data_IF_289575191744
#
_entry.id   IF_289575191744
#
_cell.length_a   1.000
_cell.length_b   1.000
_cell.length_c   1.000
_cell.angle_alpha   90.00
_cell.angle_beta   90.00
_cell.angle_gamma   90.00
#
_symmetry.space_group_name_H-M   'P 1'
#
loop_
_entity.id
_entity.type
_entity.pdbx_description
1 polymer ?
#
# COMPACT_ATOMS: atom_id res chain seq x y z
N UNK A 1 2.09 -12.71 -6.66
CA UNK A 1 2.61 -12.49 -4.86
C UNK A 1 3.59 -12.16 -4.64
N UNK A 2 3.82 -11.40 -3.50
CA UNK A 2 4.94 -10.42 -3.34
C UNK A 2 5.78 -11.52 -2.33
N UNK A 3 5.36 -12.81 -1.96
CA UNK A 3 6.08 -13.92 -1.38
C UNK A 3 5.75 -15.13 -1.69
N UNK A 4 5.52 -15.34 -2.80
CA UNK A 4 5.35 -16.47 -4.00
C UNK A 4 5.90 -18.03 -3.33
N UNK A 5 6.86 -17.78 -2.32
CA UNK A 5 7.11 -19.37 -1.72
C UNK A 5 6.52 -19.67 -0.39
N UNK A 6 6.06 -18.45 0.41
CA UNK A 6 5.50 -18.44 1.46
C UNK A 6 4.36 -19.85 1.60
N UNK A 7 4.61 -20.73 1.75
CA UNK A 7 4.42 -21.78 2.37
C UNK A 7 3.27 -21.77 4.48
N UNK A 8 1.78 -21.51 3.82
CA UNK A 8 0.79 -20.95 4.89
C UNK A 8 0.09 -22.42 5.08
N UNK A 9 -0.03 -22.64 6.54
CA UNK A 9 -0.81 -24.05 7.14
C UNK A 9 -1.19 -23.31 8.38
N UNK A 10 -1.95 -24.37 8.78
CA UNK A 10 -2.54 -24.76 10.32
C UNK A 10 -3.29 -23.29 10.09
N UNK A 11 -3.19 -22.70 11.75
CA UNK A 11 -3.89 -21.68 11.94
C UNK A 11 -3.23 -20.25 10.89
N UNK A 12 -2.28 -19.91 10.48
CA UNK A 12 -1.91 -19.35 9.20
C UNK A 12 -3.03 -19.02 8.13
N UNK A 13 -3.34 -20.17 7.86
CA UNK A 13 -4.53 -19.96 6.78
C UNK A 13 -5.66 -18.96 6.94
N UNK A 14 -6.19 -19.15 8.42
CA UNK A 14 -6.85 -17.86 8.76
C UNK A 14 -6.04 -16.84 8.66
N UNK A 15 -4.92 -16.57 9.34
CA UNK A 15 -4.69 -15.28 9.72
C UNK A 15 -4.18 -14.46 8.01
N UNK A 16 -4.05 -15.41 7.23
CA UNK A 16 -3.48 -15.03 6.24
C UNK A 16 -5.18 -14.74 4.97
N UNK A 17 -5.61 -15.17 4.85
CA UNK A 17 -6.96 -14.82 4.54
C UNK A 17 -7.81 -13.25 5.23
N UNK A 18 -7.41 -13.52 6.66
CA UNK A 18 -8.14 -11.79 7.51
C UNK A 18 -7.49 -11.13 6.97
N UNK A 19 -5.93 -10.96 6.90
CA UNK A 19 -5.19 -10.15 6.79
C UNK A 19 -4.51 -9.35 5.35
N UNK A 20 -4.88 -10.59 4.49
CA UNK A 20 -4.68 -9.95 2.99
C UNK A 20 -5.62 -10.02 2.41
N UNK A 21 -7.21 -10.54 2.53
CA UNK A 21 -8.64 -10.34 1.66
C UNK A 21 -9.24 -9.93 2.84
N UNK A 22 -9.56 -10.11 3.89
CA UNK A 22 -11.00 -10.19 4.64
C UNK A 22 -10.81 -8.88 4.92
N UNK A 23 -10.09 -8.54 5.68
CA UNK A 23 -9.97 -7.10 6.77
C UNK A 23 -9.94 -6.24 5.51
N UNK A 24 -8.94 -6.16 4.15
CA UNK A 24 -8.72 -4.90 3.46
C UNK A 24 -9.98 -4.82 2.76
N UNK A 25 -11.09 -5.97 2.06
CA UNK A 25 -12.28 -6.02 1.18
C UNK A 25 -13.76 -5.36 2.32
N UNK A 26 -13.26 -5.53 3.93
CA UNK A 26 -13.99 -5.12 4.66
C UNK A 26 -14.05 -4.10 5.36
N UNK A 27 -12.88 -3.20 4.93
CA UNK A 27 -12.28 -1.85 5.64
C UNK A 27 -13.42 -0.49 4.67
N UNK A 28 -13.08 -1.10 3.00
CA UNK A 28 -13.80 -0.72 2.01
C UNK A 28 -14.59 -0.25 2.28
N UNK A 29 -15.46 -1.52 2.30
CA UNK A 29 -17.17 -1.38 2.59
C UNK A 29 -17.88 -0.84 3.77
N UNK A 30 -16.84 -0.76 4.69
CA UNK A 30 -17.46 -0.29 6.01
C UNK A 30 -17.15 1.11 5.60
N UNK A 31 -15.96 1.64 5.16
CA UNK A 31 -15.52 3.15 5.23
C UNK A 31 -16.65 3.56 3.62
N UNK A 32 -17.13 2.85 2.71
CA UNK A 32 -18.04 3.08 2.15
C UNK A 32 -19.69 4.03 2.40
N UNK A 33 -19.67 2.29 3.07
CA UNK A 33 -21.57 2.84 3.68
C UNK A 33 -21.33 3.60 5.28
N UNK A 34 -20.31 3.19 6.02
CA UNK A 34 -20.55 3.79 7.21
C UNK A 34 -19.80 5.21 7.98
N UNK A 35 -18.60 5.39 6.74
CA UNK A 35 -17.96 6.17 7.10
C UNK A 35 -16.77 6.56 8.59
N UNK A 36 -15.79 7.18 8.62
CA UNK A 36 -16.24 8.66 9.14
C UNK A 36 -15.59 9.13 7.52
N UNK A 37 -16.02 10.57 7.49
CA UNK A 37 -16.05 11.23 6.16
C UNK A 37 -15.19 12.56 6.34
N UNK A 38 -14.38 12.77 5.00
CA UNK A 38 -13.43 13.91 5.17
C UNK A 38 -12.36 13.83 6.17
N UNK A 39 -11.95 12.54 6.37
CA UNK A 39 -10.66 12.24 7.16
C UNK A 39 -9.72 12.20 5.69
N UNK A 40 -10.11 11.67 4.55
CA UNK A 40 -8.57 11.64 3.78
C UNK A 40 -7.78 12.62 3.09
N UNK A 41 -6.96 13.62 3.42
CA UNK A 41 -6.60 15.00 3.25
C UNK A 41 -5.96 14.42 1.46
N UNK A 42 -5.89 15.99 1.01
CA UNK A 42 -4.56 15.73 -0.04
C UNK A 42 -3.30 15.49 0.61
N UNK A 43 -2.54 16.17 1.28
CA UNK A 43 -1.70 15.42 2.05
C UNK A 43 -1.41 14.02 2.10
N UNK A 44 -2.64 13.91 2.85
CA UNK A 44 -1.95 12.26 3.64
C UNK A 44 -1.97 11.27 2.44
N UNK A 45 -1.67 11.60 1.10
CA UNK A 45 -1.46 10.73 -0.26
C UNK A 45 -0.54 10.75 -0.61
N UNK A 46 0.66 11.79 -0.17
CA UNK A 46 1.85 11.99 0.02
C UNK A 46 2.37 11.39 1.04
N UNK A 47 2.15 11.78 2.47
CA UNK A 47 2.61 11.57 3.69
C UNK A 47 2.50 9.66 3.66
N UNK A 48 1.66 9.12 3.68
CA UNK A 48 1.77 7.37 3.20
C UNK A 48 2.50 7.26 2.59
N UNK A 49 3.40 7.68 1.80
CA UNK A 49 4.61 7.33 0.99
C UNK A 49 5.96 7.35 1.66
N UNK A 50 5.61 8.01 2.89
CA UNK A 50 7.16 8.20 3.74
C UNK A 50 7.15 7.07 3.88
N UNK A 51 6.93 5.45 4.48
CA UNK A 51 7.00 4.46 4.75
C UNK A 51 7.57 4.23 3.78
N UNK A 52 6.78 3.22 2.73
CA UNK A 52 7.04 2.33 1.42
C UNK A 52 8.44 3.02 0.91
N UNK A 53 8.74 4.42 0.70
CA UNK A 53 9.91 5.23 0.36
C UNK A 53 11.11 4.81 1.58
N UNK A 54 10.59 5.42 2.24
CA UNK A 54 12.03 4.70 3.02
C UNK A 54 12.45 3.52 3.43
N UNK A 55 11.44 2.51 3.35
CA UNK A 55 11.85 1.00 3.39
C UNK A 55 12.58 0.41 2.16
N UNK A 56 12.23 0.92 1.06
CA UNK A 56 12.84 0.67 -0.32
C UNK A 56 13.64 1.44 -0.43
N UNK A 57 13.97 2.48 0.26
CA UNK A 57 15.57 3.00 -0.52
C UNK A 57 16.68 2.17 0.95
N UNK A 58 15.92 1.90 2.43
CA UNK A 58 16.61 1.21 3.16
C UNK A 58 17.46 -0.29 2.52
N UNK A 59 16.14 -0.92 1.92
CA UNK A 59 16.50 -2.23 1.09
C UNK A 59 17.44 -2.23 0.23
N UNK A 60 17.79 -0.95 -0.60
CA UNK A 60 18.74 -0.93 -2.04
C UNK A 60 19.80 -0.91 -1.14
N UNK A 61 19.79 -0.12 0.03
CA UNK A 61 21.55 0.63 0.55
C UNK A 61 21.95 -1.20 0.77
N UNK A 62 20.55 -1.93 1.75
CA UNK A 62 21.13 -3.11 2.17
C UNK A 62 21.42 -4.37 1.34
N UNK A 63 20.32 -3.61 0.54
CA UNK A 63 21.00 -5.25 -1.13
C UNK A 63 22.22 -5.19 -1.60
N UNK A 64 22.81 -3.59 -1.41
CA UNK A 64 24.35 -3.63 -2.00
C UNK A 64 25.08 -3.83 -1.21
N UNK A 65 25.70 -3.87 -0.23
CA UNK A 65 26.57 -4.80 1.63
C UNK A 65 26.21 -6.09 1.42
N UNK A 66 25.00 -6.83 1.53
CA UNK A 66 24.61 -8.33 1.14
C UNK A 66 24.25 -9.05 -0.26
N UNK A 67 24.33 -8.11 -0.97
CA UNK A 67 23.91 -9.02 -2.21
C UNK A 67 22.22 -9.45 -2.48
N UNK A 68 21.40 -9.31 -1.62
CA UNK A 68 20.18 -9.71 -1.64
C UNK A 68 19.61 -8.83 -1.08
N UNK A 69 18.09 -8.50 -1.58
CA UNK A 69 16.78 -8.24 -1.95
C UNK A 69 15.86 -8.67 -1.80
N UNK A 70 14.74 -8.08 -0.89
CA UNK A 70 13.28 -9.09 -0.33
C UNK A 70 12.49 -9.45 -1.39
N UNK A 71 12.44 -8.61 -2.14
CA UNK A 71 11.68 -8.75 -3.68
C UNK A 71 11.89 -8.57 -4.88
N UNK A 72 11.76 -9.79 -5.78
CA UNK A 72 11.99 -9.77 -7.02
C UNK A 72 12.29 -8.54 -8.02
N UNK A 73 10.95 -7.40 -7.81
CA UNK A 73 10.80 -6.18 -8.38
C UNK A 73 11.77 -5.48 -8.05
N UNK A 74 12.66 -5.87 -6.58
CA UNK A 74 13.86 -4.57 -6.25
C UNK A 74 15.02 -5.19 -6.41
N UNK A 75 14.86 -6.56 -7.11
CA UNK A 75 16.58 -6.99 -7.31
C UNK A 75 17.04 -6.50 -8.23
N UNK A 76 18.09 -5.18 -8.08
CA UNK A 76 19.27 -5.07 -8.46
C UNK A 76 19.87 -5.46 -9.45
N UNK A 77 20.21 -6.81 -8.94
CA UNK A 77 21.51 -7.80 -9.86
C UNK A 77 21.13 -8.36 -10.79
N UNK A 78 19.47 -8.77 -10.80
CA UNK A 78 18.67 -9.51 -11.84
C UNK A 78 18.58 -8.44 -13.23
N UNK A 79 17.86 -6.99 -12.10
CA UNK A 79 17.21 -6.01 -13.40
C UNK A 79 17.97 -4.65 -13.54
N UNK A 80 18.86 -4.57 -12.89
CA UNK A 80 19.52 -3.02 -12.80
C UNK A 80 18.96 -1.78 -12.09
N UNK A 81 19.79 -1.36 -11.62
CA UNK A 81 18.95 -0.30 -10.91
C UNK A 81 18.21 0.67 -11.47
N UNK A 82 18.40 1.40 -12.81
CA UNK A 82 17.60 1.59 -13.68
C UNK A 82 15.84 1.34 -13.61
N UNK A 83 15.94 0.12 -13.90
CA UNK A 83 14.82 -1.03 -14.13
C UNK A 83 14.06 -0.83 -12.40
N UNK A 84 14.77 -1.17 -11.30
CA UNK A 84 14.21 -1.14 -10.44
C UNK A 84 13.51 0.18 -10.08
N UNK A 85 14.05 1.25 -10.26
CA UNK A 85 14.14 2.64 -9.99
C UNK A 85 12.23 3.18 -10.36
N UNK A 86 12.22 2.53 -12.02
CA UNK A 86 11.17 2.54 -12.24
C UNK A 86 10.07 1.82 -11.98
N UNK A 87 10.52 0.35 -11.42
CA UNK A 87 9.48 -0.78 -10.84
C UNK A 87 9.21 0.29 -9.45
N UNK A 88 10.20 0.69 -8.25
CA UNK A 88 9.29 1.62 -7.70
C UNK A 88 8.62 2.69 -7.77
N UNK A 89 8.82 3.74 -8.96
CA UNK A 89 8.03 4.62 -9.42
C UNK A 89 7.35 4.35 -9.55
N UNK A 90 6.51 3.19 -10.46
CA UNK A 90 5.57 3.12 -10.96
C UNK A 90 4.41 2.45 -9.67
N UNK A 91 4.76 1.76 -8.84
CA UNK A 91 4.15 1.24 -7.53
C UNK A 91 3.89 2.42 -6.56
N UNK A 92 4.75 3.94 -6.75
CA UNK A 92 4.56 4.90 -6.09
C UNK A 92 3.33 5.59 -6.93
N UNK A 93 3.42 5.62 -8.43
CA UNK A 93 2.45 5.79 -8.46
C UNK A 93 1.19 5.71 -9.10
N UNK A 94 0.84 4.31 -8.61
CA UNK A 94 -0.19 3.03 -8.41
C UNK A 94 -0.64 3.91 -7.16
N UNK A 95 -0.01 3.75 -6.00
CA UNK A 95 -0.65 4.12 -4.49
C UNK A 95 -0.81 5.31 -4.33
N UNK A 96 -0.39 6.63 -4.95
CA UNK A 96 -0.58 8.07 -5.27
C UNK A 96 -2.47 7.82 -5.97
N UNK A 97 -2.46 7.37 -7.14
CA UNK A 97 -3.82 7.08 -8.03
C UNK A 97 -4.75 7.03 -7.08
N UNK A 98 -4.48 5.64 -6.11
CA UNK A 98 -5.56 4.91 -5.29
C UNK A 98 -5.94 5.72 -4.49
N UNK A 99 -4.80 6.89 -3.57
CA UNK A 99 -5.06 7.56 -2.92
C UNK A 99 -6.03 8.84 -3.20
N UNK A 100 -5.60 9.05 -4.74
CA UNK A 100 -6.10 10.33 -5.19
C UNK A 100 -7.88 9.76 -5.23
N UNK A 101 -8.17 8.71 -5.95
CA UNK A 101 -9.21 7.88 -5.61
C UNK A 101 -10.54 7.98 -4.60
N UNK A 102 -9.52 7.28 -3.82
CA UNK A 102 -10.19 7.32 -2.14
C UNK A 102 -10.19 8.83 -1.76
N UNK A 103 -9.52 9.36 -2.05
CA UNK A 103 -9.86 10.99 -1.15
C UNK A 103 -10.66 11.90 -2.40
N UNK A 104 -11.32 11.51 -3.56
CA UNK A 104 -12.19 12.31 -4.35
C UNK A 104 -13.33 11.40 -3.99
N UNK A 105 -13.62 10.16 -3.42
CA UNK A 105 -14.82 9.25 -3.16
C UNK A 105 -15.32 10.02 -1.88
N UNK A 106 -14.16 10.18 -0.92
CA UNK A 106 -14.06 10.83 0.48
C UNK A 106 -14.99 12.16 0.56
N UNK A 107 -14.18 12.98 -0.45
CA UNK A 107 -14.74 14.65 -0.43
C UNK A 107 -16.40 14.14 -0.99
N UNK A 108 -16.26 13.71 -2.08
CA UNK A 108 -17.79 13.47 -2.75
C UNK A 108 -18.45 13.36 -1.38
N UNK A 109 -18.57 12.02 -0.72
CA UNK A 109 -19.38 11.34 0.76
C UNK A 109 -19.40 12.24 1.91
N UNK A 110 -18.18 13.52 1.73
CA UNK A 110 -18.56 13.90 2.95
C UNK A 110 -19.61 15.14 2.65
N UNK A 111 -19.46 15.84 1.14
CA UNK A 111 -20.71 16.59 0.81
C UNK A 111 -22.36 15.80 0.70
N UNK A 112 -22.21 14.77 0.48
CA UNK A 112 -24.16 14.66 0.20
C UNK A 112 -24.55 14.28 1.79
N UNK A 113 -22.95 13.39 2.60
CA UNK A 113 -23.73 12.68 3.61
C UNK A 113 -22.69 13.08 4.89
N UNK A 114 -22.86 14.53 5.18
CA UNK A 114 -21.82 15.16 6.17
C UNK A 114 -22.50 14.05 7.44
N UNK A 115 -20.73 14.25 8.36
CA UNK A 115 -21.46 13.22 9.31
C UNK A 115 -21.60 14.48 10.83
N UNK A 116 -22.28 14.06 11.49
CA UNK A 116 -23.17 14.76 12.79
C UNK A 116 -21.48 15.48 13.28
N UNK A 117 -22.17 16.65 13.58
CA UNK A 117 -20.75 16.77 14.71
C UNK A 117 -20.85 16.72 15.78
N UNK A 118 -20.09 16.02 16.58
CA UNK A 118 -19.73 15.45 17.78
C UNK A 118 -19.37 16.60 19.03
#
# INVERSE_FOLDING_TARGET
MLAPDAQVEGVDVIVNALKHYIVPALTVIIWLFFGPRGQITFASIFTALVVPITWALYTLIRGEFIAAYPYPFLNVIAYGLPTVLMNIAGVAAFGILLGLIFWGIDRLLARIRPSPAF
#
